data_IF_155685776771
#
_entry.id   IF_155685776771
#
_cell.length_a   1.000
_cell.length_b   1.000
_cell.length_c   1.000
_cell.angle_alpha   90.00
_cell.angle_beta   90.00
_cell.angle_gamma   90.00
#
_symmetry.space_group_name_H-M   'P 1'
#
loop_
_entity.id
_entity.type
_entity.pdbx_description
1 polymer ?
#
# COMPACT_ATOMS: atom_id res chain seq x y z
N UNK A 1 -11.10 -34.51 0.63
CA UNK A 1 -9.81 -34.41 0.33
C UNK A 1 -8.63 -33.41 0.97
N UNK A 2 -8.10 -33.76 1.81
CA UNK A 2 -7.49 -33.41 3.12
C UNK A 2 -6.18 -32.66 2.35
N UNK A 3 -5.96 -31.84 1.57
CA UNK A 3 -5.17 -31.34 0.53
C UNK A 3 -3.37 -31.32 0.97
N UNK A 4 -2.58 -31.92 0.69
CA UNK A 4 -1.24 -32.17 1.40
C UNK A 4 -0.46 -30.24 1.57
N UNK A 5 -1.31 -29.17 1.16
CA UNK A 5 -0.90 -28.24 1.17
C UNK A 5 -1.09 -27.95 2.50
N UNK A 6 -2.61 -28.15 2.98
CA UNK A 6 -2.99 -27.99 4.95
C UNK A 6 -1.40 -28.18 5.64
N UNK A 7 -1.04 -29.41 5.29
CA UNK A 7 -0.26 -30.30 5.85
C UNK A 7 1.25 -29.65 6.11
N UNK A 8 1.58 -29.22 4.84
CA UNK A 8 2.94 -28.58 4.22
C UNK A 8 2.82 -26.66 5.05
N UNK A 9 1.65 -26.54 5.28
CA UNK A 9 1.39 -25.33 5.57
C UNK A 9 1.75 -24.97 7.25
N UNK A 10 1.08 -26.43 8.07
CA UNK A 10 1.18 -27.04 9.18
C UNK A 10 2.62 -27.01 9.81
N UNK A 11 3.33 -27.79 9.05
CA UNK A 11 4.74 -27.78 9.02
C UNK A 11 5.21 -26.48 8.82
N UNK A 12 5.10 -25.99 8.50
CA UNK A 12 6.08 -24.56 8.28
C UNK A 12 5.70 -23.68 9.12
N UNK A 13 4.34 -23.53 9.81
CA UNK A 13 4.26 -22.84 10.91
C UNK A 13 4.65 -23.18 12.16
N UNK A 14 4.76 -24.65 11.97
CA UNK A 14 5.50 -25.18 13.79
C UNK A 14 6.84 -25.23 13.39
N UNK A 15 7.41 -25.01 12.19
CA UNK A 15 8.61 -24.62 12.32
C UNK A 15 9.10 -23.27 13.04
N UNK A 16 8.44 -22.14 12.29
CA UNK A 16 8.40 -21.02 12.97
C UNK A 16 8.50 -20.82 14.35
N UNK A 17 7.00 -21.45 14.72
CA UNK A 17 7.07 -21.20 16.47
C UNK A 17 8.26 -21.85 17.01
N UNK A 18 8.81 -23.00 16.53
CA UNK A 18 9.67 -23.44 17.61
C UNK A 18 11.05 -22.58 17.56
N UNK A 19 11.01 -21.71 16.30
CA UNK A 19 12.42 -21.22 15.82
C UNK A 19 12.40 -19.45 16.94
N UNK A 20 11.05 -19.56 17.11
CA UNK A 20 10.63 -18.13 17.45
C UNK A 20 10.84 -18.72 19.11
N UNK A 21 10.10 -19.55 20.02
CA UNK A 21 10.41 -20.30 20.90
C UNK A 21 11.78 -20.10 21.63
N UNK A 22 12.61 -20.71 20.52
CA UNK A 22 13.88 -21.11 21.05
C UNK A 22 14.83 -19.88 21.36
N UNK A 23 14.37 -18.89 20.21
CA UNK A 23 14.96 -17.45 20.39
C UNK A 23 14.49 -16.81 21.69
N UNK A 24 13.46 -16.95 22.29
CA UNK A 24 12.71 -16.11 22.79
C UNK A 24 13.18 -17.26 24.90
N UNK A 25 13.32 -18.71 24.61
CA UNK A 25 14.18 -18.85 25.85
C UNK A 25 15.74 -18.20 25.87
N UNK A 26 16.70 -18.13 24.75
CA UNK A 26 17.78 -17.82 24.82
C UNK A 26 17.54 -16.21 25.46
N UNK A 27 16.48 -15.34 25.18
CA UNK A 27 16.55 -14.39 26.06
C UNK A 27 16.15 -14.57 27.31
N UNK A 28 15.29 -14.97 27.98
CA UNK A 28 15.20 -15.66 29.07
C UNK A 28 16.44 -16.41 30.18
N UNK A 29 17.38 -17.23 29.49
CA UNK A 29 18.79 -17.45 29.77
C UNK A 29 19.69 -16.49 29.62
N UNK A 30 19.86 -15.66 29.25
CA UNK A 30 20.39 -14.43 29.47
C UNK A 30 20.75 -13.40 30.49
N UNK A 31 21.83 -13.74 31.33
CA UNK A 31 21.88 -12.72 32.79
C UNK A 31 21.69 -11.58 32.77
N UNK A 32 20.96 -10.62 33.14
CA UNK A 32 20.51 -9.11 33.55
C UNK A 32 21.34 -8.48 33.34
N UNK A 33 22.42 -8.73 33.91
CA UNK A 33 23.55 -8.04 34.46
C UNK A 33 24.77 -8.28 33.39
N UNK A 34 24.66 -9.01 31.97
CA UNK A 34 25.44 -8.87 31.11
C UNK A 34 24.56 -8.66 29.57
N UNK A 35 24.64 -6.74 29.76
CA UNK A 35 23.50 -5.75 28.83
C UNK A 35 24.63 -6.23 27.16
N UNK A 36 25.42 -7.11 26.87
CA UNK A 36 26.08 -6.78 25.98
C UNK A 36 25.34 -7.88 25.13
N UNK A 37 25.41 -9.28 26.29
CA UNK A 37 25.04 -10.30 25.64
C UNK A 37 22.98 -10.14 25.76
N UNK A 38 22.57 -9.71 26.39
CA UNK A 38 20.69 -9.69 26.18
C UNK A 38 20.46 -8.67 24.74
N UNK A 39 21.58 -8.00 24.74
CA UNK A 39 20.73 -6.90 23.70
C UNK A 39 21.20 -7.81 22.54
N UNK A 40 22.26 -8.67 22.65
CA UNK A 40 22.60 -9.09 21.24
C UNK A 40 21.53 -10.73 21.29
N UNK A 41 20.94 -11.12 22.33
CA UNK A 41 19.37 -12.19 22.05
C UNK A 41 18.71 -11.38 21.77
N UNK A 42 17.98 -10.03 22.23
CA UNK A 42 17.13 -9.06 21.83
C UNK A 42 17.10 -9.04 20.38
N UNK A 43 18.48 -8.43 19.47
CA UNK A 43 18.21 -8.02 19.00
C UNK A 43 18.16 -9.69 17.90
N UNK A 44 18.26 -10.63 18.15
CA UNK A 44 17.95 -12.13 17.07
C UNK A 44 16.57 -12.19 17.06
N UNK A 45 15.94 -11.97 18.16
CA UNK A 45 14.12 -11.93 18.25
C UNK A 45 13.76 -11.13 16.86
N UNK A 46 14.04 -10.20 17.70
CA UNK A 46 13.95 -8.88 16.56
C UNK A 46 14.15 -8.94 14.94
N UNK A 47 15.54 -9.23 14.65
CA UNK A 47 15.34 -10.12 13.19
C UNK A 47 14.86 -10.66 12.90
N UNK A 48 14.92 -12.03 13.20
CA UNK A 48 14.15 -13.03 12.44
C UNK A 48 12.79 -12.63 12.89
N UNK A 49 11.71 -11.74 13.48
CA UNK A 49 10.54 -10.97 13.47
C UNK A 49 10.39 -10.14 11.98
N UNK A 50 11.59 -9.25 11.95
CA UNK A 50 11.85 -8.73 10.64
C UNK A 50 11.70 -9.42 9.29
N UNK A 51 12.58 -10.05 9.15
CA UNK A 51 12.49 -11.47 8.46
C UNK A 51 11.12 -11.92 7.66
N UNK A 52 10.22 -12.41 9.15
CA UNK A 52 9.09 -12.81 8.87
C UNK A 52 8.01 -12.04 8.60
N UNK A 53 8.36 -10.68 9.25
CA UNK A 53 6.80 -9.39 8.45
C UNK A 53 7.08 -9.60 6.82
N UNK A 54 8.72 -9.26 6.19
CA UNK A 54 9.15 -9.20 4.70
C UNK A 54 8.24 -10.11 4.70
N UNK A 55 8.62 -11.29 4.96
CA UNK A 55 8.28 -12.46 4.02
C UNK A 55 6.56 -12.85 3.84
N UNK A 56 5.82 -12.22 5.46
CA UNK A 56 4.46 -12.26 5.22
C UNK A 56 3.89 -11.13 4.18
N UNK A 57 3.97 -9.88 4.12
CA UNK A 57 4.03 -8.97 3.60
C UNK A 57 4.34 -9.17 1.66
N UNK A 58 5.71 -9.69 1.56
CA UNK A 58 5.73 -10.32 0.04
C UNK A 58 5.13 -11.50 -0.31
N UNK A 59 5.07 -12.87 0.48
CA UNK A 59 3.61 -13.65 0.39
C UNK A 59 2.55 -13.71 0.61
N UNK A 60 1.93 -12.35 0.85
CA UNK A 60 0.78 -11.78 0.58
C UNK A 60 0.43 -10.68 -0.96
N UNK A 61 1.25 -9.76 -0.96
CA UNK A 61 1.56 -9.44 -2.52
C UNK A 61 1.36 -9.88 -3.56
N UNK A 62 2.60 -11.35 -3.86
CA UNK A 62 2.46 -12.20 -4.08
C UNK A 62 0.94 -12.76 -5.00
N UNK A 63 0.67 -13.96 -3.32
CA UNK A 63 -0.68 -14.25 -3.75
C UNK A 63 -1.79 -13.26 -4.14
N UNK A 64 -1.94 -12.16 -3.52
CA UNK A 64 -2.69 -11.14 -3.88
C UNK A 64 -2.82 -11.25 -5.21
N UNK A 65 -1.28 -10.82 -6.17
CA UNK A 65 -1.40 -11.09 -7.50
C UNK A 65 -1.84 -11.80 -8.33
N UNK A 66 -0.93 -13.01 -7.64
CA UNK A 66 -1.09 -14.44 -8.36
C UNK A 66 -3.00 -14.70 -8.06
N UNK A 67 -3.74 -14.73 -7.13
CA UNK A 67 -5.06 -14.67 -7.18
C UNK A 67 -5.89 -13.57 -8.39
N UNK A 68 -5.19 -12.14 -8.06
CA UNK A 68 -6.08 -11.06 -9.16
C UNK A 68 -5.93 -12.16 -10.52
N UNK A 69 -5.05 -12.47 -11.02
CA UNK A 69 -5.03 -12.71 -12.50
C UNK A 69 -5.23 -14.35 -12.42
N UNK A 70 -5.57 -15.24 -11.44
CA UNK A 70 -5.88 -16.73 -11.50
C UNK A 70 -7.80 -16.31 -11.62
N UNK A 71 -8.41 -15.31 -11.06
CA UNK A 71 -9.68 -15.79 -11.03
C UNK A 71 -10.13 -13.94 -11.86
N UNK A 72 -10.30 -14.39 -13.29
CA UNK A 72 -10.83 -13.43 -13.96
C UNK A 72 -12.09 -12.82 -13.64
N UNK A 73 -13.11 -12.78 -12.59
CA UNK A 73 -14.08 -12.05 -12.48
C UNK A 73 -13.28 -11.05 -11.45
N UNK A 74 -12.25 -11.00 -10.72
CA UNK A 74 -11.75 -10.07 -9.63
C UNK A 74 -10.78 -9.45 -10.53
N UNK A 75 -10.25 -9.83 -11.77
CA UNK A 75 -9.32 -8.85 -12.27
C UNK A 75 -9.92 -7.91 -13.22
N UNK A 76 -11.51 -8.79 -13.96
CA UNK A 76 -12.08 -7.51 -14.74
C UNK A 76 -12.65 -6.26 -13.56
N UNK A 77 -13.09 -6.75 -12.37
CA UNK A 77 -13.60 -5.70 -11.48
C UNK A 77 -12.25 -4.55 -11.02
N UNK A 78 -11.37 -5.02 -11.17
CA UNK A 78 -10.10 -4.34 -10.66
C UNK A 78 -10.03 -3.72 -11.42
N UNK A 79 -9.91 -4.00 -12.73
CA UNK A 79 -9.77 -3.25 -14.21
C UNK A 79 -10.47 -2.45 -14.79
N UNK A 80 -11.68 -2.51 -14.44
CA UNK A 80 -13.02 -1.74 -14.76
C UNK A 80 -12.62 -0.15 -13.34
N UNK A 81 -11.71 -0.48 -12.07
CA UNK A 81 -11.95 0.14 -11.43
C UNK A 81 -10.49 1.38 -11.75
N UNK A 82 -9.69 0.82 -12.06
CA UNK A 82 -8.42 1.10 -12.84
C UNK A 82 -8.52 2.00 -14.41
N UNK A 83 -9.58 1.30 -15.02
CA UNK A 83 -10.10 2.13 -15.91
C UNK A 83 -10.90 3.21 -16.06
N UNK A 84 -11.89 3.14 -14.59
CA UNK A 84 -12.50 4.49 -13.90
C UNK A 84 -11.12 5.83 -13.45
N UNK A 85 -10.44 5.14 -13.20
CA UNK A 85 -9.60 6.09 -12.82
C UNK A 85 -8.62 6.76 -13.38
N UNK A 86 -8.45 5.80 -14.95
CA UNK A 86 -7.89 6.42 -16.11
C UNK A 86 -8.16 7.55 -16.59
N UNK A 87 -9.80 6.91 -16.75
CA UNK A 87 -10.89 7.96 -17.47
C UNK A 87 -10.48 9.07 -16.40
N UNK A 88 -10.26 9.32 -15.38
CA UNK A 88 -10.87 10.60 -14.64
C UNK A 88 -9.06 11.18 -14.70
N UNK A 89 -8.21 10.45 -14.70
CA UNK A 89 -6.95 11.21 -15.05
C UNK A 89 -6.51 11.10 -16.56
N UNK A 90 -7.04 10.88 -17.54
CA UNK A 90 -7.29 11.69 -18.83
C UNK A 90 -8.01 12.96 -18.77
N UNK A 91 -9.39 13.00 -17.89
CA UNK A 91 -10.37 13.84 -17.82
C UNK A 91 -9.40 15.27 -17.35
N UNK A 92 -8.83 15.09 -16.29
CA UNK A 92 -8.17 16.13 -15.74
C UNK A 92 -6.40 16.32 -16.25
N UNK A 93 -6.39 15.95 -16.94
CA UNK A 93 -5.08 15.75 -18.19
C UNK A 93 -6.04 16.63 -19.31
N UNK A 94 -6.66 16.83 -19.60
CA UNK A 94 -7.39 17.78 -20.49
C UNK A 94 -7.73 19.49 -19.70
N UNK A 95 -8.05 19.32 -18.50
CA UNK A 95 -8.31 20.26 -17.79
C UNK A 95 -6.72 20.98 -17.35
N UNK A 96 -5.74 20.03 -17.01
CA UNK A 96 -4.26 20.63 -17.06
C UNK A 96 -4.10 21.87 -17.79
N UNK A 97 -3.65 23.01 -17.67
CA UNK A 97 -3.29 23.70 -17.77
C UNK A 97 -1.17 23.72 -17.33
N UNK A 98 -0.70 24.02 -19.09
CA UNK A 98 0.70 24.38 -18.64
C UNK A 98 1.64 25.86 -18.45
N UNK A 99 0.72 26.65 -19.02
CA UNK A 99 1.43 27.94 -18.07
C UNK A 99 2.26 27.90 -16.95
N UNK A 100 3.04 29.27 -17.19
CA UNK A 100 4.01 29.35 -16.26
C UNK A 100 3.84 29.59 -15.06
N UNK A 101 4.57 28.49 -14.51
CA UNK A 101 4.55 28.80 -12.32
C UNK A 101 5.01 29.82 -12.23
N UNK A 102 4.71 30.76 -11.43
CA UNK A 102 5.20 32.23 -10.97
C UNK A 102 5.52 31.94 -9.41
N UNK A 103 6.73 32.47 -8.98
CA UNK A 103 6.91 32.02 -7.58
C UNK A 103 6.26 33.41 -6.88
N UNK A 104 6.23 33.82 -5.45
CA UNK A 104 5.37 34.89 -5.06
C UNK A 104 6.91 36.23 -5.65
N UNK A 105 7.39 36.32 -6.10
CA UNK A 105 8.01 37.61 -6.61
C UNK A 105 7.97 37.45 -7.99
N UNK A 106 6.91 36.99 -8.63
CA UNK A 106 6.98 36.73 -10.78
C UNK A 106 7.71 36.35 -11.14
N UNK A 107 8.74 35.85 -10.67
CA UNK A 107 10.26 34.79 -11.38
C UNK A 107 9.53 33.29 -11.61
N UNK A 108 9.60 33.06 -12.98
CA UNK A 108 9.68 31.53 -13.18
C UNK A 108 9.94 30.59 -12.82
N UNK A 109 9.59 29.55 -11.82
CA UNK A 109 10.05 28.04 -11.52
C UNK A 109 11.09 27.58 -12.08
N UNK A 110 11.67 27.37 -11.82
CA UNK A 110 12.71 25.85 -12.38
C UNK A 110 11.78 24.74 -12.68
N UNK A 111 11.84 24.39 -13.60
CA UNK A 111 10.47 23.53 -14.29
C UNK A 111 9.47 23.43 -14.49
N UNK A 112 9.00 25.35 -14.21
CA UNK A 112 7.73 26.06 -14.17
C UNK A 112 7.64 26.92 -15.73
N UNK A 113 8.34 26.03 -16.24
CA UNK A 113 8.35 27.14 -17.72
C UNK A 113 7.28 26.66 -18.08
N UNK A 114 6.69 27.88 -19.16
CA UNK A 114 5.61 27.87 -19.95
C UNK A 114 5.79 26.63 -20.98
N UNK A 115 4.75 25.43 -21.22
CA UNK A 115 4.98 24.37 -21.95
C UNK A 115 5.44 23.39 -21.43
N UNK A 116 6.18 23.42 -19.88
CA UNK A 116 7.08 22.48 -19.23
C UNK A 116 6.10 21.22 -19.44
N UNK A 117 6.31 19.96 -19.63
CA UNK A 117 5.76 18.57 -19.39
C UNK A 117 5.60 18.47 -17.64
N UNK A 118 6.75 18.83 -16.87
CA UNK A 118 5.84 18.86 -15.12
C UNK A 118 5.40 19.67 -15.30
N UNK A 119 4.41 21.35 -15.60
CA UNK A 119 3.82 21.50 -15.52
C UNK A 119 2.50 20.99 -15.72
N UNK A 120 2.14 20.62 -17.21
CA UNK A 120 1.22 19.31 -17.05
C UNK A 120 0.82 18.82 -16.42
N UNK A 121 2.16 17.68 -15.78
CA UNK A 121 1.50 16.45 -15.05
C UNK A 121 1.32 16.74 -13.53
N UNK A 122 2.18 18.11 -12.94
CA UNK A 122 1.51 18.36 -11.77
C UNK A 122 0.20 19.25 -11.74
N UNK A 123 0.06 20.05 -13.13
CA UNK A 123 -1.81 19.95 -12.90
C UNK A 123 -2.44 19.30 -12.95
N UNK A 124 -2.29 18.11 -13.50
CA UNK A 124 -3.25 17.07 -13.44
C UNK A 124 -2.90 15.99 -12.14
N UNK A 125 -2.82 16.33 -11.73
CA UNK A 125 -2.41 15.51 -10.32
C UNK A 125 -3.22 16.45 -9.47
N UNK A 126 -3.34 17.40 -9.82
CA UNK A 126 -4.21 19.00 -8.59
C UNK A 126 -5.54 18.73 -9.08
N UNK A 127 -6.26 18.46 -10.54
CA UNK A 127 -7.33 18.52 -10.96
C UNK A 127 -7.58 16.93 -10.84
N UNK A 128 -6.83 15.52 -11.15
CA UNK A 128 -7.14 14.58 -10.30
C UNK A 128 -7.55 14.41 -9.01
N UNK A 129 -6.88 15.07 -8.30
CA UNK A 129 -7.30 15.41 -6.79
C UNK A 129 -8.87 15.56 -6.59
N UNK A 130 -8.91 16.83 -7.33
CA UNK A 130 -10.08 17.62 -7.24
C UNK A 130 -11.32 16.60 -7.73
N UNK A 131 -11.10 16.16 -9.08
CA UNK A 131 -12.30 15.60 -9.11
C UNK A 131 -12.71 14.42 -8.26
N UNK A 132 -11.52 13.77 -8.41
CA UNK A 132 -11.74 12.60 -7.42
C UNK A 132 -12.29 12.98 -6.30
N UNK A 133 -11.64 13.87 -5.38
CA UNK A 133 -12.58 14.69 -4.20
C UNK A 133 -14.04 15.06 -4.57
N UNK A 134 -14.27 15.68 -5.65
CA UNK A 134 -15.58 15.81 -5.99
C UNK A 134 -16.35 14.64 -5.96
N UNK A 135 -15.79 13.36 -6.44
CA UNK A 135 -17.08 12.57 -7.00
C UNK A 135 -17.09 11.51 -5.27
N UNK A 136 -16.02 11.51 -5.14
CA UNK A 136 -16.36 11.38 -3.14
C UNK A 136 -17.09 11.66 -2.38
N UNK A 137 -16.96 12.96 -2.23
CA UNK A 137 -17.96 14.02 -1.59
C UNK A 137 -19.63 14.19 -2.32
N UNK A 138 -19.39 13.71 -3.24
CA UNK A 138 -21.16 13.72 -3.76
C UNK A 138 -21.62 12.11 -3.29
N UNK A 139 -20.83 11.32 -4.00
CA UNK A 139 -21.32 9.48 -3.08
C UNK A 139 -21.44 9.83 -1.87
N UNK A 140 -20.61 10.63 -0.90
CA UNK A 140 -20.77 10.06 0.39
C UNK A 140 -21.72 11.00 1.05
N UNK A 141 -22.48 12.16 0.20
CA UNK A 141 -23.87 12.87 0.61
C UNK A 141 -24.73 12.23 0.00
N UNK A 142 -24.93 11.67 -0.62
CA UNK A 142 -26.07 10.86 -1.57
C UNK A 142 -26.29 9.29 -0.70
N UNK A 143 -25.26 8.79 -0.05
CA UNK A 143 -25.29 7.73 0.85
C UNK A 143 -25.82 7.85 2.22
N UNK A 144 -24.95 8.97 2.98
CA UNK A 144 -25.75 9.92 4.13
C UNK A 144 -27.08 10.27 4.10
N UNK A 145 -27.53 10.60 3.07
CA UNK A 145 -29.23 10.99 2.58
C UNK A 145 -30.15 9.54 2.61
N UNK A 146 -29.20 8.83 1.82
CA UNK A 146 -30.20 7.36 1.61
C UNK A 146 -30.07 6.91 2.97
N UNK A 147 -29.23 6.61 3.79
CA UNK A 147 -29.16 6.02 4.63
C UNK A 147 -29.79 6.75 6.05
N UNK A 148 -29.82 8.11 5.75
CA UNK A 148 -31.20 8.81 6.78
C UNK A 148 -32.55 8.46 6.82
N UNK A 149 -32.92 8.36 5.20
CA UNK A 149 -34.17 8.08 4.68
C UNK A 149 -34.42 6.37 5.20
N UNK A 150 -33.64 5.54 4.83
CA UNK A 150 -33.95 4.17 4.92
C UNK A 150 -33.87 3.72 6.85
N UNK A 151 -33.28 4.81 7.36
CA UNK A 151 -33.42 4.29 8.81
C UNK A 151 -34.85 4.80 9.78
#
# INVERSE_FOLDING_TARGET
MKNNLSKILNIFIAVIAVIGAFLFINIFMTDEGDTAALSGSVGSIVTFSTILLYFAVGATVLLSLFSLFTNPENLKKTLMGVAALGVVLVFAYFLADSNAVLDTQGKVLVGGEAGASSNQWVGTGIWYSVCLGLVASLFFVYDLVKGLIKS
#
